data_IF_635016341698
#
_entry.id   IF_635016341698
#
_cell.length_a   1.000
_cell.length_b   1.000
_cell.length_c   1.000
_cell.angle_alpha   90.00
_cell.angle_beta   90.00
_cell.angle_gamma   90.00
#
_symmetry.space_group_name_H-M   'P 1'
#
loop_
_entity.id
_entity.type
_entity.pdbx_description
1 polymer ?
#
# COMPACT_ATOMS: atom_id res chain seq x y z
N UNK A 1 -19.95 -7.98 -62.32
CA UNK A 1 -20.62 -7.59 -61.70
C UNK A 1 -19.93 -6.90 -60.12
N UNK A 2 -19.76 -5.81 -59.79
CA UNK A 2 -19.25 -5.22 -58.43
C UNK A 2 -20.34 -5.42 -57.37
N UNK A 3 -19.81 -4.89 -56.03
CA UNK A 3 -20.28 -4.18 -55.18
C UNK A 3 -20.87 -5.47 -53.78
N UNK A 4 -20.58 -4.90 -52.32
CA UNK A 4 -19.05 -5.48 -51.84
C UNK A 4 -18.60 -5.70 -50.31
N UNK A 5 -17.43 -5.91 -49.78
CA UNK A 5 -17.55 -5.75 -48.57
C UNK A 5 -18.21 -4.98 -47.46
N UNK A 6 -19.44 -5.56 -46.82
CA UNK A 6 -19.63 -4.54 -45.56
C UNK A 6 -19.36 -5.64 -44.13
N UNK A 7 -17.91 -4.40 -43.84
CA UNK A 7 -17.52 -4.24 -42.59
C UNK A 7 -18.53 -3.57 -42.15
N UNK A 8 -19.50 -3.85 -41.34
CA UNK A 8 -20.28 -3.03 -40.57
C UNK A 8 -19.10 -2.88 -39.00
N UNK A 9 -18.18 -2.10 -39.17
CA UNK A 9 -18.05 -1.66 -38.11
C UNK A 9 -19.07 -0.77 -37.35
N UNK A 10 -19.98 -1.52 -36.46
CA UNK A 10 -20.64 -0.99 -35.73
C UNK A 10 -19.83 -0.02 -34.58
N UNK A 11 -20.67 1.18 -34.88
CA UNK A 11 -19.82 2.91 -34.23
C UNK A 11 -19.18 1.88 -33.12
N UNK A 12 -18.10 1.83 -32.88
CA UNK A 12 -17.39 1.41 -31.46
C UNK A 12 -17.30 3.15 -30.97
N UNK A 13 -18.69 3.21 -29.93
CA UNK A 13 -18.72 4.03 -28.89
C UNK A 13 -18.13 3.32 -28.02
N UNK A 14 -16.65 3.26 -27.98
CA UNK A 14 -16.20 3.21 -26.39
C UNK A 14 -16.50 3.83 -25.74
N UNK A 15 -17.87 3.33 -25.08
CA UNK A 15 -18.12 4.50 -23.69
C UNK A 15 -17.38 4.24 -22.85
N UNK A 16 -16.59 5.49 -22.47
CA UNK A 16 -15.42 5.20 -21.17
C UNK A 16 -15.94 4.64 -19.96
N UNK A 17 -15.94 3.26 -19.81
CA UNK A 17 -15.91 3.00 -18.24
C UNK A 17 -15.48 3.76 -17.71
N UNK A 18 -16.60 4.62 -17.06
CA UNK A 18 -16.08 5.47 -16.03
C UNK A 18 -16.05 4.86 -14.85
N UNK A 19 -14.95 4.65 -14.44
CA UNK A 19 -14.63 3.94 -13.23
C UNK A 19 -14.74 4.69 -12.41
N UNK A 20 -15.81 3.80 -11.51
CA UNK A 20 -17.14 3.98 -10.99
C UNK A 20 -16.64 3.90 -9.57
N UNK A 21 -15.65 5.04 -9.02
CA UNK A 21 -15.19 5.47 -7.86
C UNK A 21 -16.13 5.31 -6.87
N UNK A 22 -16.13 4.63 -5.78
CA UNK A 22 -17.48 4.78 -4.69
C UNK A 22 -17.70 6.06 -3.97
N UNK A 23 -18.96 6.33 -4.25
CA UNK A 23 -19.14 8.08 -3.64
C UNK A 23 -18.29 8.10 -1.99
N UNK A 24 -18.22 7.19 -1.58
CA UNK A 24 -17.21 7.32 -0.10
C UNK A 24 -16.53 7.95 -0.38
N UNK A 25 -15.49 7.57 -1.15
CA UNK A 25 -14.33 7.95 -1.64
C UNK A 25 -14.10 9.24 -1.57
N UNK A 26 -14.65 10.35 -2.06
CA UNK A 26 -14.78 12.01 -1.74
C UNK A 26 -15.55 12.45 -1.06
N UNK A 27 -15.95 11.83 0.20
CA UNK A 27 -16.07 11.96 1.65
C UNK A 27 -14.59 12.46 2.31
N UNK A 28 -14.83 13.57 3.19
CA UNK A 28 -13.78 14.18 4.13
C UNK A 28 -13.40 13.13 4.78
N UNK A 29 -11.60 13.27 5.25
CA UNK A 29 -11.84 12.50 6.50
C UNK A 29 -12.74 12.72 7.54
N UNK A 30 -13.00 12.04 8.45
CA UNK A 30 -13.48 12.14 9.66
C UNK A 30 -12.87 11.35 10.87
N UNK A 31 -12.74 12.25 11.86
CA UNK A 31 -12.21 11.79 12.85
C UNK A 31 -13.10 10.72 14.23
N UNK A 32 -14.89 11.50 13.86
CA UNK A 32 -15.80 11.09 14.74
C UNK A 32 -15.45 12.27 16.11
N UNK A 33 -16.29 11.14 16.85
CA UNK A 33 -16.48 11.26 18.33
C UNK A 33 -15.80 10.50 19.09
N UNK A 34 -14.77 10.58 20.49
CA UNK A 34 -14.60 10.02 21.49
C UNK A 34 -15.35 9.10 21.67
N UNK A 35 -14.89 7.74 22.39
CA UNK A 35 -15.34 6.55 23.27
C UNK A 35 -15.34 7.33 24.43
N UNK A 36 -16.65 8.06 25.44
CA UNK A 36 -16.03 8.20 26.81
C UNK A 36 -15.77 7.46 27.68
N UNK A 37 -14.62 8.50 28.29
CA UNK A 37 -13.21 7.57 29.22
C UNK A 37 -12.56 6.73 28.34
N UNK A 38 -12.44 6.79 27.08
CA UNK A 38 -11.43 6.36 26.43
C UNK A 38 -10.67 7.45 25.53
N UNK A 39 -10.54 8.59 25.69
CA UNK A 39 -10.39 9.71 24.84
C UNK A 39 -9.01 10.09 24.22
N UNK A 40 -8.24 9.31 25.03
CA UNK A 40 -6.57 8.97 24.25
C UNK A 40 -6.59 7.53 23.66
N UNK A 41 -7.61 6.77 23.05
CA UNK A 41 -7.23 5.46 22.40
C UNK A 41 -7.43 5.61 21.73
N UNK A 42 -6.94 6.50 20.96
CA UNK A 42 -6.91 6.93 19.08
C UNK A 42 -6.18 5.55 18.31
N UNK A 43 -6.90 5.34 17.27
CA UNK A 43 -7.00 4.49 16.06
C UNK A 43 -6.49 4.98 15.18
N UNK A 44 -4.78 4.59 14.45
CA UNK A 44 -4.61 5.10 13.25
C UNK A 44 -5.20 4.28 12.03
N UNK A 45 -6.17 5.31 11.11
CA UNK A 45 -7.07 4.96 9.99
C UNK A 45 -6.30 5.40 9.25
N UNK A 46 -6.96 5.26 7.97
CA UNK A 46 -6.51 5.27 6.61
C UNK A 46 -7.67 6.32 5.84
N UNK A 47 -7.41 7.55 4.98
CA UNK A 47 -8.45 8.08 4.04
C UNK A 47 -8.07 8.33 3.25
N UNK A 48 -8.90 8.12 1.72
CA UNK A 48 -8.35 8.05 0.59
C UNK A 48 -8.47 9.86 0.75
N UNK A 49 -7.72 10.51 -0.11
CA UNK A 49 -7.43 12.00 -0.74
C UNK A 49 -7.85 11.81 -2.39
N UNK A 50 -8.71 12.65 -2.64
CA UNK A 50 -9.10 12.45 -4.38
C UNK A 50 -8.20 13.76 -4.67
N UNK A 51 -8.12 15.20 -3.96
CA UNK A 51 -7.16 15.54 -4.59
C UNK A 51 -5.26 15.08 -4.92
N UNK A 52 -5.40 13.97 -4.15
CA UNK A 52 -4.22 13.80 -4.19
C UNK A 52 -3.74 12.23 -4.68
N UNK A 53 -5.04 11.67 -5.29
CA UNK A 53 -5.19 11.08 -5.39
C UNK A 53 -4.30 9.70 -4.87
N UNK A 54 -4.39 9.85 -3.22
CA UNK A 54 -3.81 8.91 -2.63
C UNK A 54 -4.16 8.72 -0.96
N UNK A 55 -4.02 7.77 -0.48
CA UNK A 55 -4.06 7.13 1.09
C UNK A 55 -3.38 7.99 2.08
N UNK A 56 -4.00 8.98 3.14
CA UNK A 56 -3.51 9.47 4.27
C UNK A 56 -3.64 8.46 5.61
N UNK A 57 -2.76 8.91 6.51
CA UNK A 57 -3.37 8.12 8.26
C UNK A 57 -3.60 9.82 8.64
N UNK A 58 -5.15 9.18 9.18
CA UNK A 58 -5.49 10.11 10.22
C UNK A 58 -5.80 9.42 11.73
N UNK A 59 -5.95 9.93 12.76
CA UNK A 59 -6.52 9.13 14.56
C UNK A 59 -8.20 9.17 14.25
N UNK A 60 -8.57 8.46 14.39
CA UNK A 60 -10.13 7.86 14.51
C UNK A 60 -10.21 7.69 15.54
N UNK A 61 -11.37 8.71 16.51
CA UNK A 61 -11.78 8.47 18.15
C UNK A 61 -12.94 7.75 18.22
N UNK A 62 -13.17 6.54 17.41
CA UNK A 62 -13.56 5.45 18.25
C UNK A 62 -15.45 5.62 17.54
N UNK A 63 -15.82 6.76 17.86
CA UNK A 63 -17.07 6.54 17.36
C UNK A 63 -17.84 7.19 15.75
N UNK A 64 -19.10 7.12 15.42
CA UNK A 64 -19.21 8.22 13.93
C UNK A 64 -18.29 7.72 13.31
N UNK A 65 -17.95 8.88 12.29
CA UNK A 65 -17.24 9.18 10.65
C UNK A 65 -18.26 8.80 9.45
N UNK A 66 -17.25 9.06 8.75
CA UNK A 66 -17.92 7.84 7.42
C UNK A 66 -16.75 6.51 6.89
N UNK A 67 -17.39 6.27 6.16
CA UNK A 67 -17.24 4.92 5.27
C UNK A 67 -15.39 5.47 4.33
N UNK A 68 -14.91 6.29 4.28
CA UNK A 68 -13.34 6.79 3.93
C UNK A 68 -12.62 6.51 4.74
N UNK A 69 -12.68 5.18 5.42
CA UNK A 69 -11.88 5.03 6.62
C UNK A 69 -11.13 3.33 6.56
N UNK A 70 -10.30 3.19 6.48
CA UNK A 70 -9.86 1.92 6.26
C UNK A 70 -8.62 1.23 7.16
N UNK A 71 -8.22 0.21 7.37
CA UNK A 71 -7.07 -0.11 8.25
C UNK A 71 -5.75 -0.07 8.09
N UNK A 72 -5.59 -0.32 6.33
CA UNK A 72 -4.58 0.05 5.65
C UNK A 72 -4.56 0.76 4.48
N UNK A 73 -3.26 1.47 3.92
CA UNK A 73 -3.40 2.16 2.80
C UNK A 73 -3.33 0.95 1.56
N UNK A 74 -2.74 -0.57 2.03
CA UNK A 74 -3.24 -1.19 0.53
C UNK A 74 -4.73 -0.92 0.35
N UNK A 75 -5.94 -1.30 1.70
CA UNK A 75 -7.06 -1.48 1.83
C UNK A 75 -7.93 -0.30 0.91
N UNK A 76 -7.22 1.19 1.26
CA UNK A 76 -7.31 2.14 0.88
C UNK A 76 -7.94 2.51 -0.50
N UNK A 77 -6.25 2.39 -0.96
CA UNK A 77 -6.15 2.55 -2.22
C UNK A 77 -6.80 1.35 -3.34
N UNK A 78 -6.86 -0.31 -2.73
CA UNK A 78 -7.87 -0.35 -3.50
C UNK A 78 -9.20 -0.55 -3.26
N UNK A 79 -9.69 0.44 -2.58
CA UNK A 79 -11.70 0.55 -2.67
C UNK A 79 -11.48 1.93 -3.64
N UNK A 80 -10.38 2.59 -3.34
CA UNK A 80 -10.77 3.58 -3.89
C UNK A 80 -9.58 4.78 -5.24
N UNK A 81 -8.80 3.79 -5.70
CA UNK A 81 -7.96 4.43 -6.77
C UNK A 81 -7.90 3.44 -7.91
N UNK A 82 -7.69 3.85 -8.87
CA UNK A 82 -7.66 3.14 -10.28
C UNK A 82 -6.06 3.25 -10.20
N UNK A 83 -5.24 3.42 -9.72
CA UNK A 83 -3.79 3.03 -9.34
C UNK A 83 -3.55 1.48 -8.61
N UNK A 84 -4.41 1.12 -8.15
CA UNK A 84 -4.25 -0.26 -6.96
C UNK A 84 -3.29 -1.18 -7.73
N UNK A 85 -3.67 -1.76 -8.83
CA UNK A 85 -3.13 -2.57 -9.58
C UNK A 85 -1.36 -2.09 -9.73
N UNK A 86 -1.67 -1.15 -10.41
CA UNK A 86 0.23 -0.63 -10.63
C UNK A 86 1.03 -0.48 -8.96
N UNK A 87 0.29 -0.07 -8.15
CA UNK A 87 1.06 -0.10 -6.68
C UNK A 87 1.08 -1.30 -6.09
N UNK A 88 -0.47 -2.18 -6.00
CA UNK A 88 0.19 -3.69 -5.20
C UNK A 88 -0.70 -4.80 -6.23
N UNK A 89 0.91 -4.82 -7.39
CA UNK A 89 0.55 -5.85 -8.19
C UNK A 89 0.34 -7.48 -7.57
N UNK A 90 -0.41 -8.48 -7.88
CA UNK A 90 -0.63 -9.61 -7.65
C UNK A 90 0.42 -10.15 -7.56
N UNK A 91 0.15 -11.34 -6.51
CA UNK A 91 1.17 -12.48 -6.10
C UNK A 91 3.11 -11.48 -6.50
N UNK A 92 3.89 -12.20 -6.91
CA UNK A 92 5.20 -11.81 -6.94
C UNK A 92 5.42 -10.44 -8.01
N UNK A 93 4.43 -10.27 -8.38
CA UNK A 93 4.51 -8.63 -9.38
C UNK A 93 5.00 -7.49 -8.73
N UNK A 94 4.97 -7.58 -7.14
CA UNK A 94 5.26 -6.62 -6.41
C UNK A 94 6.79 -6.50 -6.22
N UNK A 95 7.62 -7.75 -6.44
CA UNK A 95 8.80 -8.00 -5.83
C UNK A 95 9.66 -7.28 -7.02
N UNK A 96 9.01 -6.92 -8.26
CA UNK A 96 9.54 -6.04 -9.13
C UNK A 96 9.37 -4.68 -8.96
N UNK A 97 8.69 -3.75 -8.32
CA UNK A 97 8.56 -2.49 -8.09
C UNK A 97 9.79 -1.91 -6.90
N UNK A 98 10.32 -1.05 -7.73
CA UNK A 98 11.14 0.00 -6.74
C UNK A 98 10.99 0.13 -5.42
N UNK A 99 12.17 0.15 -4.38
CA UNK A 99 11.47 0.35 -3.03
C UNK A 99 11.21 2.29 -3.10
N UNK A 100 10.10 2.49 -2.84
CA UNK A 100 9.70 3.85 -2.61
C UNK A 100 8.72 4.12 -0.99
N UNK A 101 10.30 5.06 -0.64
CA UNK A 101 9.97 5.56 1.00
C UNK A 101 8.64 6.34 0.98
N UNK A 102 7.93 6.84 -0.12
CA UNK A 102 6.34 7.88 0.20
C UNK A 102 6.69 9.30 0.40
N UNK A 103 6.11 9.94 1.02
CA UNK A 103 5.51 11.73 0.74
C UNK A 103 5.26 11.98 2.57
N UNK A 104 5.18 11.21 3.71
CA UNK A 104 4.92 11.68 4.98
C UNK A 104 6.04 11.77 5.55
N UNK A 105 5.43 11.89 7.14
CA UNK A 105 7.22 12.10 7.85
C UNK A 105 7.20 11.45 9.21
N UNK A 106 6.79 9.91 8.80
CA UNK A 106 7.09 8.86 9.99
C UNK A 106 8.13 8.33 9.45
N UNK A 107 8.88 7.69 10.66
CA UNK A 107 9.74 6.48 10.23
C UNK A 107 10.11 5.29 10.57
N UNK A 108 9.03 4.84 9.63
CA UNK A 108 8.87 2.93 9.72
C UNK A 108 9.30 2.08 9.25
N UNK A 109 10.56 1.88 9.89
CA UNK A 109 11.63 0.24 9.49
C UNK A 109 10.63 -1.00 8.90
N UNK A 110 10.65 -0.84 7.63
CA UNK A 110 9.88 -1.91 7.04
C UNK A 110 11.14 -2.61 6.03
N UNK A 111 10.52 -3.45 5.41
CA UNK A 111 11.34 -4.67 4.42
C UNK A 111 11.55 -4.15 3.30
N UNK A 112 12.18 -4.62 2.05
CA UNK A 112 11.50 -4.61 0.42
C UNK A 112 12.22 -5.76 0.27
N UNK A 113 11.99 -6.11 -1.10
CA UNK A 113 12.84 -6.69 -1.79
C UNK A 113 13.97 -6.20 -2.98
N UNK A 114 15.05 -6.38 -2.70
CA UNK A 114 16.12 -5.94 -3.51
C UNK A 114 16.18 -7.10 -5.05
N UNK A 115 15.79 -6.43 -6.11
CA UNK A 115 16.16 -7.57 -7.20
C UNK A 115 17.79 -7.63 -7.99
N UNK A 116 18.27 -6.45 -7.61
CA UNK A 116 19.64 -6.93 -8.01
C UNK A 116 20.38 -7.38 -7.07
N UNK A 117 19.89 -7.90 -5.53
CA UNK A 117 20.94 -8.06 -4.46
C UNK A 117 20.10 -10.14 -4.70
N UNK A 118 18.57 -10.23 -4.93
CA UNK A 118 18.26 -10.86 -4.86
C UNK A 118 18.05 -11.49 -3.08
N UNK A 119 17.84 -10.36 -2.53
CA UNK A 119 17.37 -10.26 -1.50
C UNK A 119 16.38 -9.26 -0.35
N UNK A 120 15.75 -9.37 0.80
CA UNK A 120 15.22 -8.51 1.57
C UNK A 120 16.06 -7.67 2.37
N UNK A 121 15.62 -6.26 2.25
CA UNK A 121 16.40 -5.44 2.76
C UNK A 121 15.71 -4.45 3.43
N UNK A 122 16.37 -3.34 4.66
CA UNK A 122 15.47 -3.01 5.34
C UNK A 122 15.46 -1.32 4.85
N UNK A 123 14.44 -0.84 4.76
CA UNK A 123 14.18 0.66 4.56
C UNK A 123 13.23 1.49 5.33
N UNK A 124 13.46 2.87 5.80
CA UNK A 124 12.45 3.94 5.96
C UNK A 124 11.46 4.22 5.19
N UNK A 125 9.94 4.18 5.86
CA UNK A 125 9.25 4.04 5.10
C UNK A 125 8.05 4.82 5.77
N UNK A 126 7.91 6.42 5.01
CA UNK A 126 7.23 7.78 5.51
C UNK A 126 6.09 7.89 6.15
N UNK A 127 5.28 6.70 6.35
CA UNK A 127 3.89 5.71 6.70
C UNK A 127 2.60 6.71 5.98
N UNK A 128 2.89 7.20 4.55
CA UNK A 128 1.69 7.31 3.19
C UNK A 128 2.63 7.01 1.85
N UNK A 129 1.55 6.58 0.74
CA UNK A 129 1.76 6.46 -0.38
C UNK A 129 3.11 5.22 -0.38
N UNK A 130 3.74 5.40 -1.18
CA UNK A 130 4.82 4.37 -1.86
C UNK A 130 3.83 3.29 -2.66
N UNK A 131 4.71 2.03 -2.59
CA UNK A 131 3.85 0.75 -3.41
C UNK A 131 4.02 -0.50 -2.51
N UNK A 132 3.86 -1.37 -3.16
CA UNK A 132 3.45 -2.67 -2.30
C UNK A 132 4.87 -3.47 -2.05
N UNK A 133 6.21 -3.03 -2.66
CA UNK A 133 7.23 -3.72 -2.44
C UNK A 133 7.80 -3.40 -1.43
N UNK A 134 7.18 -3.62 0.39
CA UNK A 134 7.07 -3.21 1.49
C UNK A 134 6.30 -3.97 2.41
N UNK A 135 7.15 -4.67 3.36
CA UNK A 135 6.49 -5.74 3.96
C UNK A 135 7.34 -5.47 5.41
N UNK A 136 6.35 -6.23 5.98
CA UNK A 136 6.58 -5.67 7.90
C UNK A 136 7.54 -6.44 8.55
N UNK A 137 7.39 -7.75 7.98
CA UNK A 137 8.61 -8.59 8.24
C UNK A 137 9.76 -8.86 7.06
N UNK A 138 10.87 -9.25 7.55
CA UNK A 138 11.81 -10.01 6.53
C UNK A 138 11.12 -11.25 6.01
N UNK A 139 10.44 -11.86 6.48
CA UNK A 139 9.87 -13.25 6.57
C UNK A 139 8.54 -13.41 5.46
N UNK A 140 8.02 -12.09 5.23
CA UNK A 140 6.95 -11.82 4.33
C UNK A 140 7.71 -11.11 3.00
N UNK A 141 8.67 -10.56 3.32
CA UNK A 141 9.09 -10.48 2.01
C UNK A 141 9.40 -11.35 1.17
N UNK A 142 10.53 -12.25 1.91
CA UNK A 142 11.09 -13.58 1.68
C UNK A 142 10.05 -14.92 0.99
N UNK A 143 9.28 -14.93 1.75
CA UNK A 143 7.65 -16.07 1.26
C UNK A 143 7.34 -15.77 -0.12
N UNK A 144 6.93 -13.87 -0.22
CA UNK A 144 6.45 -13.51 -1.53
C UNK A 144 7.23 -13.45 -2.28
N UNK A 145 8.62 -12.94 -2.20
CA UNK A 145 9.74 -12.78 -3.54
C UNK A 145 10.65 -13.92 -3.43
N UNK A 146 11.00 -14.99 -2.52
CA UNK A 146 11.48 -15.95 -3.13
C UNK A 146 11.18 -17.61 -3.10
N UNK A 147 9.78 -17.19 -3.37
CA UNK A 147 9.08 -18.41 -3.40
C UNK A 147 9.48 -19.53 -5.15
N UNK A 148 9.65 -18.72 -5.78
CA UNK A 148 9.64 -18.80 -7.08
C UNK A 148 11.20 -19.31 -6.99
N UNK A 149 12.26 -19.03 -6.48
CA UNK A 149 13.50 -19.45 -6.73
C UNK A 149 13.76 -21.26 -6.54
N UNK A 150 12.77 -21.93 -5.84
CA UNK A 150 12.65 -23.66 -5.92
C UNK A 150 12.14 -24.09 -7.47
N UNK A 151 12.35 -23.35 -8.12
CA UNK A 151 12.05 -24.27 -9.87
C UNK A 151 12.91 -24.15 -10.27
N UNK A 152 13.97 -23.88 -9.89
CA UNK A 152 15.29 -24.08 -10.50
C UNK A 152 16.27 -24.24 -9.87
N UNK A 153 17.20 -25.21 -9.33
CA UNK A 153 17.36 -26.12 -8.56
C UNK A 153 19.06 -25.03 -8.37
N UNK A 154 19.12 -25.02 -7.44
CA UNK A 154 20.24 -23.91 -6.60
C UNK A 154 19.81 -23.47 -5.47
N UNK A 155 20.18 -24.32 -4.13
CA UNK A 155 20.70 -23.35 -2.98
C UNK A 155 21.25 -22.55 -2.79
N UNK A 156 20.16 -21.13 -3.29
CA UNK A 156 20.90 -20.18 -3.15
C UNK A 156 21.07 -20.61 -0.83
N UNK A 157 22.66 -20.11 -1.13
CA UNK A 157 22.67 -20.34 0.65
C UNK A 157 22.72 -19.20 0.96
N UNK A 158 21.64 -18.81 2.31
CA UNK A 158 21.40 -17.85 2.98
C UNK A 158 22.86 -16.74 3.00
N UNK A 159 23.05 -16.13 2.25
CA UNK A 159 24.19 -14.92 2.40
C UNK A 159 23.61 -13.74 3.45
N UNK A 160 24.70 -13.63 4.24
CA UNK A 160 24.74 -13.19 5.95
C UNK A 160 23.87 -11.96 5.09
N UNK A 161 22.59 -11.82 5.93
CA UNK A 161 21.93 -10.28 6.21
C UNK A 161 22.40 -9.51 6.86
N UNK A 162 23.29 -8.49 6.17
CA UNK A 162 23.99 -7.26 7.82
C UNK A 162 22.83 -6.41 8.36
N UNK A 163 21.92 -6.52 7.58
CA UNK A 163 20.39 -5.82 8.40
C UNK A 163 19.47 -6.75 9.31
N UNK A 164 20.06 -7.91 9.15
CA UNK A 164 19.44 -9.25 10.50
C UNK A 164 19.65 -8.62 11.88
N UNK A 165 20.54 -7.73 12.35
CA UNK A 165 20.79 -6.66 13.69
C UNK A 165 19.77 -6.11 13.19
N UNK A 166 19.25 -5.09 12.40
CA UNK A 166 18.39 -4.21 12.56
C UNK A 166 16.82 -4.12 12.78
N UNK A 167 16.52 -5.45 12.61
CA UNK A 167 15.02 -5.57 13.29
C UNK A 167 14.24 -5.96 14.18
N UNK A 168 14.79 -4.73 15.25
CA UNK A 168 13.68 -4.32 16.03
C UNK A 168 12.34 -4.07 14.87
N UNK A 169 11.31 -4.91 15.01
CA UNK A 169 10.11 -4.88 14.54
C UNK A 169 9.33 -3.38 14.70
N UNK A 170 8.40 -3.15 13.83
CA UNK A 170 8.04 -1.68 14.27
C UNK A 170 7.50 -1.65 15.04
N UNK A 171 8.17 -1.32 16.19
CA UNK A 171 7.48 -0.16 17.46
C UNK A 171 7.47 1.04 16.44
N UNK A 172 5.70 1.42 16.25
CA UNK A 172 5.78 2.91 16.88
C UNK A 172 6.37 3.53 18.10
N UNK A 173 8.22 4.01 17.62
CA UNK A 173 8.31 4.66 19.00
C UNK A 173 7.48 6.20 18.88
N UNK A 174 6.82 6.65 19.77
CA UNK A 174 6.10 7.81 19.84
C UNK A 174 7.05 8.62 19.98
N UNK A 175 7.73 9.08 19.13
CA UNK A 175 8.57 10.45 18.75
C UNK A 175 7.64 11.79 19.06
N UNK A 176 7.25 11.79 20.59
CA UNK A 176 6.90 13.25 20.99
C UNK A 176 6.21 12.73 21.81
N UNK A 177 6.81 12.03 23.60
CA UNK A 177 6.48 12.76 24.70
C UNK A 177 7.26 14.18 25.25
N UNK A 178 6.70 15.19 24.98
CA UNK A 178 7.38 16.69 25.26
C UNK A 178 6.32 16.73 26.36
N UNK A 179 6.86 16.31 27.56
CA UNK A 179 6.14 16.48 28.84
C UNK A 179 6.29 17.82 28.99
N UNK A 180 5.25 18.69 29.40
CA UNK A 180 5.25 19.95 30.04
C UNK A 180 4.40 20.11 30.90
#
# INVERSE_FOLDING_TARGET
>A
MAYPLLHVFLLGVMLPIASSMNPFCSSKMDEGKAVEGKEDDKQLQYYYNEGKGACFPFFYKGLEGNENRFNTDRQCMNACSDKFEELYPAADGVCGLPVDHGSCFAMLLMHYYNAEEGNCRVFHYSGCQGNGNRFETREQCLQTCMAKAGRFGGAMEPGTNPDESSTNAGTLIPLCTDKK
#
